data_IF_683096310358
#
_entry.id   IF_683096310358
#
_cell.length_a   1.000
_cell.length_b   1.000
_cell.length_c   1.000
_cell.angle_alpha   90.00
_cell.angle_beta   90.00
_cell.angle_gamma   90.00
#
_symmetry.space_group_name_H-M   'P 1'
#
loop_
_entity.id
_entity.type
_entity.pdbx_description
1 polymer ?
#
# COMPACT_ATOMS: atom_id res chain seq x y z
N UNK A 1 -21.78 -13.37 4.55
CA UNK A 1 -21.36 -12.48 5.08
C UNK A 1 -19.44 -12.74 5.10
N UNK A 2 -18.70 -11.13 4.52
CA UNK A 2 -17.41 -11.40 4.29
C UNK A 2 -16.77 -11.41 5.51
N UNK A 3 -15.57 -12.21 5.95
CA UNK A 3 -14.68 -12.12 6.98
C UNK A 3 -14.23 -10.55 7.03
N UNK A 4 -13.85 -10.53 8.47
CA UNK A 4 -13.43 -8.71 8.79
C UNK A 4 -12.15 -8.74 7.80
N UNK A 5 -11.14 -10.21 8.18
CA UNK A 5 -10.10 -9.95 8.06
C UNK A 5 -9.79 -9.57 6.34
N UNK A 6 -10.62 -9.97 5.55
CA UNK A 6 -10.68 -10.30 3.73
C UNK A 6 -11.19 -8.62 3.75
N UNK A 7 -12.07 -8.09 4.54
CA UNK A 7 -12.57 -6.58 4.53
C UNK A 7 -11.30 -5.82 4.33
N UNK A 8 -10.51 -5.66 5.32
CA UNK A 8 -8.93 -5.20 5.60
C UNK A 8 -8.29 -5.47 4.07
N UNK A 9 -8.11 -6.86 3.75
CA UNK A 9 -7.14 -7.28 2.61
C UNK A 9 -7.62 -6.48 1.17
N UNK A 10 -8.88 -6.76 0.85
CA UNK A 10 -9.67 -5.92 0.31
C UNK A 10 -9.40 -4.61 0.04
N UNK A 11 -9.69 -4.05 0.95
CA UNK A 11 -9.52 -2.45 1.37
C UNK A 11 -8.46 -1.95 1.00
N UNK A 12 -7.31 -2.63 1.99
CA UNK A 12 -5.77 -2.13 1.23
C UNK A 12 -5.76 -2.17 0.01
N UNK A 13 -5.76 -3.18 -0.71
CA UNK A 13 -5.54 -3.71 -2.21
C UNK A 13 -6.07 -2.08 -3.09
N UNK A 14 -7.56 -2.05 -2.49
CA UNK A 14 -8.37 -0.81 -3.34
C UNK A 14 -7.64 0.63 -2.92
N UNK A 15 -7.08 0.85 -1.60
CA UNK A 15 -6.14 1.94 -1.69
C UNK A 15 -4.69 1.71 -2.26
N UNK A 16 -4.08 0.77 -2.02
CA UNK A 16 -3.25 0.59 -3.13
C UNK A 16 -3.42 1.13 -4.72
N UNK A 17 -3.95 0.21 -4.94
CA UNK A 17 -4.75 0.92 -6.62
C UNK A 17 -5.24 2.06 -6.87
N UNK A 18 -5.53 2.78 -6.14
CA UNK A 18 -5.86 4.34 -6.35
C UNK A 18 -3.81 5.21 -5.57
N UNK A 19 -3.71 5.24 -5.26
CA UNK A 19 -2.33 5.53 -4.74
C UNK A 19 -1.72 5.56 -6.80
N UNK A 20 -1.48 3.86 -7.02
CA UNK A 20 -0.80 3.63 -8.55
C UNK A 20 -1.25 4.08 -9.43
N UNK A 21 -2.89 4.24 -9.34
CA UNK A 21 -3.57 5.14 -10.47
C UNK A 21 -2.85 6.65 -10.56
N UNK A 22 -3.18 7.12 -9.87
CA UNK A 22 -2.76 8.74 -9.60
C UNK A 22 -1.47 9.18 -10.05
N UNK A 23 -0.89 8.07 -9.54
CA UNK A 23 1.05 8.09 -10.04
C UNK A 23 1.16 8.14 -11.15
N UNK A 24 0.46 7.36 -12.06
CA UNK A 24 0.57 6.82 -13.24
C UNK A 24 0.31 8.30 -14.14
N UNK A 25 -0.76 8.97 -13.86
CA UNK A 25 -2.00 9.59 -14.60
C UNK A 25 -1.15 11.23 -14.14
N UNK A 26 -0.72 11.54 -13.26
CA UNK A 26 0.56 12.39 -12.68
C UNK A 26 1.41 12.30 -13.82
N UNK A 27 2.26 11.26 -13.84
CA UNK A 27 3.37 11.06 -14.71
C UNK A 27 2.98 11.16 -16.25
N UNK A 28 1.89 10.71 -16.63
CA UNK A 28 1.54 10.93 -18.29
C UNK A 28 0.81 11.44 -18.56
N UNK A 29 0.52 13.22 -17.64
CA UNK A 29 0.61 14.38 -17.56
C UNK A 29 1.21 15.13 -18.79
N UNK A 30 0.47 15.78 -19.96
CA UNK A 30 1.38 16.51 -20.89
C UNK A 30 2.02 17.89 -20.62
N UNK A 31 1.34 18.24 -19.57
CA UNK A 31 1.22 19.32 -19.01
C UNK A 31 2.37 19.33 -17.28
N UNK A 32 3.29 18.54 -16.99
CA UNK A 32 3.73 18.28 -15.88
C UNK A 32 3.99 19.32 -14.05
N UNK A 33 3.67 20.59 -14.78
CA UNK A 33 4.10 21.84 -14.24
C UNK A 33 2.70 23.14 -14.32
N UNK A 34 1.26 22.37 -14.45
CA UNK A 34 0.49 22.74 -14.51
C UNK A 34 -0.09 22.57 -12.84
N UNK A 35 -1.46 23.38 -12.58
CA UNK A 35 -1.72 23.76 -11.16
C UNK A 35 -2.24 22.52 -10.75
N UNK A 36 -3.05 21.54 -11.95
CA UNK A 36 -4.05 20.83 -12.01
C UNK A 36 -2.71 19.43 -11.54
N UNK A 37 -1.45 19.27 -11.73
CA UNK A 37 -0.76 18.36 -11.55
C UNK A 37 0.22 18.63 -10.10
N UNK A 38 0.39 19.93 -9.95
CA UNK A 38 0.71 19.91 -8.21
C UNK A 38 -0.10 20.17 -7.10
N UNK A 39 -1.17 20.33 -7.71
CA UNK A 39 -2.66 19.32 -6.67
C UNK A 39 -2.71 18.57 -6.43
N UNK A 40 -2.81 17.09 -7.51
CA UNK A 40 -2.70 15.76 -7.65
C UNK A 40 -1.90 14.90 -6.94
N UNK A 41 -0.35 16.34 -7.08
CA UNK A 41 0.58 15.56 -6.55
C UNK A 41 0.07 16.02 -4.62
N UNK A 42 -0.15 16.71 -4.36
CA UNK A 42 -0.39 16.97 -3.01
C UNK A 42 -1.12 16.23 -2.66
N UNK A 43 -2.33 16.17 -3.14
CA UNK A 43 -3.35 15.04 -3.00
C UNK A 43 -2.88 13.63 -2.46
N UNK A 44 -2.11 12.66 -3.91
CA UNK A 44 -1.19 12.14 -3.47
C UNK A 44 -0.29 12.01 -2.01
N UNK A 45 -0.27 12.71 -1.73
CA UNK A 45 0.48 12.64 -0.02
C UNK A 45 -0.48 12.68 1.04
N UNK A 46 -1.51 13.39 0.70
CA UNK A 46 -2.72 12.47 1.33
C UNK A 46 -3.19 12.04 1.43
N UNK A 47 -3.69 10.48 0.46
CA UNK A 47 -3.35 9.18 0.18
C UNK A 47 -2.45 8.69 0.97
N UNK A 48 -1.17 8.64 0.70
CA UNK A 48 -0.09 8.04 1.07
C UNK A 48 -0.01 7.85 2.53
N UNK A 49 -0.49 9.27 3.35
CA UNK A 49 -0.42 9.19 4.54
C UNK A 49 -2.26 8.36 4.76
N UNK A 50 -2.68 8.61 4.24
CA UNK A 50 -4.41 7.41 4.65
C UNK A 50 -3.78 6.52 4.47
N UNK A 51 -3.34 5.65 3.43
CA UNK A 51 -2.67 4.47 3.66
C UNK A 51 -1.88 3.83 4.59
N UNK A 52 -0.75 4.51 4.91
CA UNK A 52 0.25 4.47 5.88
C UNK A 52 -0.45 4.33 7.43
N UNK A 53 -1.33 4.97 7.87
CA UNK A 53 -2.53 4.90 8.94
C UNK A 53 -3.24 3.76 8.95
N UNK A 54 -3.63 3.44 7.62
CA UNK A 54 -4.75 2.30 7.70
C UNK A 54 -3.80 0.98 7.38
N UNK A 55 -2.34 0.69 7.20
CA UNK A 55 -1.63 0.15 7.37
C UNK A 55 -1.25 -0.39 8.72
N UNK A 56 -0.78 0.81 9.82
CA UNK A 56 -0.01 0.67 11.03
C UNK A 56 -1.60 0.08 11.53
N UNK A 57 -3.05 0.59 11.58
CA UNK A 57 -4.27 0.34 12.72
C UNK A 57 -4.28 -1.02 12.27
N UNK A 58 -4.13 -1.69 11.14
CA UNK A 58 -4.57 -3.08 10.69
C UNK A 58 -2.71 -3.99 10.54
N UNK A 59 -2.00 -3.64 11.09
CA UNK A 59 -0.51 -4.15 10.45
C UNK A 59 -0.36 -5.74 11.07
N UNK A 60 -1.21 -6.10 11.96
CA UNK A 60 -0.87 -7.41 12.34
C UNK A 60 -1.69 -8.35 11.22
N UNK A 61 -2.84 -7.77 10.83
CA UNK A 61 -3.64 -9.27 10.01
C UNK A 61 -2.76 -8.41 8.68
N UNK A 62 -2.62 -7.39 8.06
CA UNK A 62 -1.62 -7.30 6.66
C UNK A 62 -0.40 -8.00 6.83
N UNK A 63 0.64 -7.90 7.53
CA UNK A 63 1.72 -8.50 7.78
C UNK A 63 1.81 -10.06 7.58
N UNK A 64 1.11 -10.50 8.67
CA UNK A 64 0.76 -11.72 8.30
C UNK A 64 -0.21 -12.75 7.62
N UNK A 65 -0.51 -11.67 6.30
CA UNK A 65 -0.72 -12.32 4.97
C UNK A 65 0.14 -11.38 3.80
N UNK A 66 1.58 -11.47 4.05
CA UNK A 66 2.33 -10.93 3.40
C UNK A 66 2.01 -9.56 2.58
N UNK A 67 1.28 -8.94 3.35
CA UNK A 67 1.44 -7.51 2.27
C UNK A 67 2.44 -6.51 3.12
N UNK A 68 3.24 -5.77 2.68
CA UNK A 68 4.15 -4.50 2.88
C UNK A 68 3.63 -3.21 2.88
N UNK A 69 4.14 -2.28 3.32
CA UNK A 69 3.58 -1.57 3.73
C UNK A 69 3.32 -0.28 2.20
N UNK A 70 3.30 0.24 1.55
CA UNK A 70 2.92 0.66 0.16
C UNK A 70 4.45 1.00 -0.27
N UNK A 71 4.99 0.96 -1.53
CA UNK A 71 6.16 1.37 -2.31
C UNK A 71 6.62 2.99 -1.15
N UNK A 72 5.57 3.91 -1.51
CA UNK A 72 5.55 5.36 -0.87
C UNK A 72 5.61 5.54 0.24
N UNK A 73 5.07 4.95 1.30
CA UNK A 73 5.01 4.90 2.72
C UNK A 73 6.10 5.66 3.00
N UNK A 74 5.90 6.66 4.01
CA UNK A 74 6.66 7.15 4.79
C UNK A 74 7.11 6.46 6.43
N UNK A 75 6.57 5.18 6.14
CA UNK A 75 6.71 4.44 7.68
C UNK A 75 7.62 3.30 7.93
N UNK A 76 8.51 4.00 9.00
CA UNK A 76 9.72 3.22 9.55
C UNK A 76 9.94 1.59 9.08
N UNK A 77 10.90 0.97 8.99
CA UNK A 77 10.84 -0.50 8.97
C UNK A 77 10.76 -0.94 10.08
N UNK A 78 9.50 -2.25 10.30
CA UNK A 78 9.30 -2.43 11.47
C UNK A 78 9.70 -4.73 11.40
N UNK A 79 10.39 -4.45 12.40
CA UNK A 79 10.54 -6.28 12.42
C UNK A 79 9.92 -7.15 12.41
N UNK A 80 8.91 -6.56 13.74
CA UNK A 80 7.98 -7.73 14.03
C UNK A 80 6.89 -7.69 12.43
N UNK A 81 7.27 -6.66 11.27
CA UNK A 81 6.22 -6.99 10.36
C UNK A 81 7.52 -7.48 9.20
N UNK A 82 8.12 -7.94 8.85
CA UNK A 82 9.16 -7.98 8.60
C UNK A 82 9.08 -9.62 8.41
N UNK A 83 9.49 -9.94 9.91
CA UNK A 83 9.54 -11.46 10.13
C UNK A 83 7.43 -12.00 10.09
N UNK A 84 6.71 -11.70 10.49
CA UNK A 84 5.43 -11.92 9.85
C UNK A 84 5.65 -12.39 8.06
N UNK A 85 5.71 -10.88 7.72
CA UNK A 85 5.82 -11.50 6.36
C UNK A 85 6.50 -12.57 5.70
N UNK A 86 7.81 -12.59 6.28
CA UNK A 86 8.78 -14.13 6.12
C UNK A 86 7.98 -14.94 5.96
N UNK A 87 7.56 -15.14 7.04
CA UNK A 87 7.01 -16.45 7.48
C UNK A 87 5.77 -16.53 6.72
N UNK A 88 4.44 -16.02 6.69
CA UNK A 88 3.58 -15.63 5.36
C UNK A 88 4.44 -16.84 4.16
N UNK A 89 5.65 -16.28 3.85
CA UNK A 89 6.07 -17.02 2.38
C UNK A 89 6.68 -18.40 2.70
N UNK A 90 7.15 -18.33 3.95
CA UNK A 90 7.60 -19.93 4.13
C UNK A 90 6.66 -20.70 3.81
N UNK A 91 5.47 -20.67 4.46
CA UNK A 91 4.22 -21.24 4.55
C UNK A 91 3.72 -21.51 3.33
N UNK A 92 3.58 -20.34 2.62
CA UNK A 92 3.29 -19.88 0.80
C UNK A 92 4.00 -19.34 -0.25
N UNK A 93 5.52 -20.17 -0.40
CA UNK A 93 6.60 -20.09 -1.11
C UNK A 93 5.75 -19.62 -2.72
N UNK A 94 5.02 -20.38 -3.42
CA UNK A 94 4.43 -20.04 -4.41
C UNK A 94 3.41 -18.72 -4.87
N UNK A 95 3.55 -17.76 -3.77
CA UNK A 95 2.83 -16.25 -3.84
C UNK A 95 3.81 -15.86 -3.10
N UNK A 96 5.28 -15.76 -3.11
CA UNK A 96 6.19 -15.03 -2.85
C UNK A 96 6.73 -14.28 -4.32
N UNK A 97 6.42 -12.69 -4.12
CA UNK A 97 7.17 -12.49 -5.28
C UNK A 97 8.19 -12.83 -6.20
N UNK A 98 8.27 -12.94 -7.37
CA UNK A 98 9.46 -13.70 -7.98
C UNK A 98 10.32 -12.20 -8.39
N UNK A 99 12.03 -12.19 -7.82
CA UNK A 99 12.75 -10.71 -8.63
C UNK A 99 13.04 -10.29 -10.07
#
# INVERSE_FOLDING_TARGET
MISFEYRILSEYKIKVAKIDTLVKSIMSHNLPKSTECKDASEFLDVMVNEIDQFYKNNSEILSKNGKKPHARSRLPENKKWLENIERFYELNPRRRPRK
#
